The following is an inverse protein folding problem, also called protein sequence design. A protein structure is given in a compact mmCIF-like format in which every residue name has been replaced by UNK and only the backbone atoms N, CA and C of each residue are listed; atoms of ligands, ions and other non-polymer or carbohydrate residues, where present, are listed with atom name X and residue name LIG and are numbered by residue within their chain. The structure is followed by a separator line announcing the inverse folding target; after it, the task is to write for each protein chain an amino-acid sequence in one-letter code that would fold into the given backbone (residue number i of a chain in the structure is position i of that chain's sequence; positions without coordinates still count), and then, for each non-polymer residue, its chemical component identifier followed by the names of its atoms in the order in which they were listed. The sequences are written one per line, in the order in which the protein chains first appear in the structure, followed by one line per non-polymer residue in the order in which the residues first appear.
data_IF_069870101627
#
_entry.id   IF_069870101627
#
_cell.length_a   1.000
_cell.length_b   1.000
_cell.length_c   1.000
_cell.angle_alpha   90.00
_cell.angle_beta   90.00
_cell.angle_gamma   90.00
#
_symmetry.space_group_name_H-M   'P 1'
#
loop_
_entity.id
_entity.type
_entity.pdbx_description
1 polymer ?
#
# COMPACT_ATOMS: atom_id res chain seq x y z
N UNK A 1 -14.51 -24.98 37.00
CA UNK A 1 -15.57 -24.26 36.97
C UNK A 1 -15.14 -22.89 35.74
N UNK A 2 -15.25 -23.30 34.45
CA UNK A 2 -16.12 -22.85 33.68
C UNK A 2 -16.22 -20.81 33.52
N UNK A 3 -15.56 -20.75 33.08
CA UNK A 3 -15.46 -19.37 32.32
C UNK A 3 -14.60 -19.35 30.82
N UNK A 4 -15.24 -19.98 29.75
CA UNK A 4 -14.82 -19.71 28.85
C UNK A 4 -15.38 -20.09 27.69
N UNK A 5 -15.87 -18.89 26.80
CA UNK A 5 -16.83 -18.37 25.93
C UNK A 5 -17.59 -17.58 26.19
N UNK A 6 -17.78 -16.44 25.72
CA UNK A 6 -18.00 -15.26 25.16
C UNK A 6 -17.05 -14.06 24.72
N UNK A 7 -16.07 -14.43 23.82
CA UNK A 7 -15.45 -13.20 22.92
C UNK A 7 -15.77 -14.01 21.34
N UNK A 8 -16.60 -14.21 21.13
CA UNK A 8 -16.70 -13.80 19.46
C UNK A 8 -17.80 -13.92 19.15
N UNK A 9 -18.31 -12.72 19.05
CA UNK A 9 -19.45 -11.60 17.95
C UNK A 9 -19.33 -10.51 18.06
N UNK A 10 -18.26 -9.60 17.46
CA UNK A 10 -18.23 -8.05 17.22
C UNK A 10 -17.31 -7.84 16.25
N UNK A 11 -17.17 -8.75 15.22
CA UNK A 11 -16.38 -8.52 13.89
C UNK A 11 -16.87 -8.30 12.53
N UNK A 12 -18.13 -8.67 12.52
CA UNK A 12 -18.83 -8.61 11.05
C UNK A 12 -20.16 -7.96 10.75
N UNK A 13 -19.09 -6.83 10.51
CA UNK A 13 -20.14 -5.20 9.68
C UNK A 13 -19.72 -4.48 9.17
N UNK A 14 -18.92 -4.44 8.55
CA UNK A 14 -18.34 -3.29 7.57
C UNK A 14 -17.65 -3.75 6.17
N UNK A 15 -17.96 -4.76 5.35
CA UNK A 15 -17.97 -4.84 4.11
C UNK A 15 -18.86 -5.24 3.13
N UNK A 16 -19.54 -4.13 2.44
CA UNK A 16 -20.55 -4.22 2.09
C UNK A 16 -20.64 -2.89 1.26
N UNK A 17 -19.89 -2.18 0.57
CA UNK A 17 -20.15 -1.38 -0.49
C UNK A 17 -19.27 -0.67 -1.37
N UNK A 18 -18.66 -1.13 -2.53
CA UNK A 18 -18.28 -0.50 -3.47
C UNK A 18 -17.99 -1.89 -4.90
N UNK A 19 -18.66 -2.19 -5.35
CA UNK A 19 -19.01 -2.76 -6.27
C UNK A 19 -20.44 -2.75 -7.21
N UNK A 20 -20.78 -0.90 -7.82
CA UNK A 20 -21.72 -1.14 -8.55
C UNK A 20 -21.64 0.35 -8.96
N UNK A 21 -20.70 0.59 -10.26
CA UNK A 21 -20.39 1.70 -10.63
C UNK A 21 -19.75 1.06 -12.56
N UNK A 22 -20.05 -0.26 -12.65
CA UNK A 22 -19.59 -0.21 -14.04
C UNK A 22 -20.60 -0.46 -15.02
N UNK A 23 -21.93 -0.15 -15.03
CA UNK A 23 -22.57 -1.07 -16.44
C UNK A 23 -23.47 0.22 -16.45
N UNK A 24 -23.63 1.23 -17.34
CA UNK A 24 -24.39 1.59 -18.46
C UNK A 24 -23.58 2.57 -19.15
N UNK A 25 -23.00 1.87 -20.46
CA UNK A 25 -22.92 2.89 -21.62
C UNK A 25 -22.55 1.99 -23.01
N UNK A 26 -24.03 1.27 -23.30
CA UNK A 26 -23.94 0.39 -24.58
C UNK A 26 -25.15 1.19 -24.84
N UNK A 27 -24.86 1.50 -26.08
CA UNK A 27 -26.57 2.17 -26.47
C UNK A 27 -26.42 3.43 -27.38
N UNK A 28 -25.18 4.02 -28.21
CA UNK A 28 -25.48 4.81 -29.59
C UNK A 28 -24.39 4.63 -30.39
N UNK A 29 -24.46 3.20 -30.87
CA UNK A 29 -24.05 3.03 -32.46
C UNK A 29 -24.33 3.96 -33.70
N UNK A 30 -23.36 4.97 -33.63
CA UNK A 30 -23.93 5.77 -34.49
C UNK A 30 -22.33 5.72 -35.86
N UNK A 31 -22.88 5.28 -37.02
CA UNK A 31 -22.16 4.61 -37.83
C UNK A 31 -21.00 5.74 -38.18
N UNK A 32 -19.89 6.07 -37.63
CA UNK A 32 -18.85 6.86 -38.40
C UNK A 32 -18.31 6.08 -39.25
N UNK A 33 -17.93 6.72 -40.64
CA UNK A 33 -16.66 6.25 -41.62
C UNK A 33 -15.68 6.21 -40.75
N UNK A 34 -14.61 5.01 -42.50
CA UNK A 34 -13.43 5.12 -41.32
C UNK A 34 -12.54 6.20 -41.28
N UNK A 35 -12.39 7.14 -40.33
CA UNK A 35 -11.29 7.91 -40.17
C UNK A 35 -9.99 6.89 -40.59
N UNK A 36 -9.16 7.53 -40.76
CA UNK A 36 -7.28 7.03 -40.85
C UNK A 36 -7.39 7.07 -39.41
N UNK A 37 -6.59 6.20 -38.96
CA UNK A 37 -5.88 5.90 -37.76
C UNK A 37 -5.35 7.35 -37.47
N UNK A 38 -5.88 8.60 -36.33
CA UNK A 38 -5.75 9.91 -36.03
C UNK A 38 -4.42 8.78 -35.29
N UNK A 39 -3.18 9.47 -35.26
CA UNK A 39 -1.62 9.23 -34.74
C UNK A 39 -1.88 9.99 -33.54
N UNK A 40 -2.15 8.85 -31.79
CA UNK A 40 -2.43 9.43 -30.81
C UNK A 40 -0.93 10.72 -30.48
N UNK A 41 -1.97 11.30 -30.03
CA UNK A 41 -0.94 12.59 -29.44
C UNK A 41 0.02 12.27 -28.55
N UNK A 42 0.99 12.41 -29.27
CA UNK A 42 2.28 12.20 -28.44
C UNK A 42 1.89 13.22 -26.93
N UNK A 43 2.22 12.49 -26.06
CA UNK A 43 2.14 13.34 -24.98
C UNK A 43 2.74 14.35 -24.76
N UNK A 44 2.57 15.61 -23.93
CA UNK A 44 3.62 16.53 -24.87
C UNK A 44 4.47 16.41 -23.46
N UNK A 45 6.00 16.47 -23.68
CA UNK A 45 6.89 16.39 -22.99
C UNK A 45 6.98 16.79 -21.86
N UNK A 46 6.76 16.23 -20.39
CA UNK A 46 6.73 17.20 -19.41
C UNK A 46 5.17 16.76 -18.20
N UNK A 47 4.44 15.81 -19.05
CA UNK A 47 3.14 15.30 -18.49
C UNK A 47 3.63 13.73 -17.78
N UNK A 48 3.47 13.70 -16.54
CA UNK A 48 3.68 12.19 -15.84
C UNK A 48 3.15 11.34 -16.29
N UNK A 49 3.84 10.34 -16.62
CA UNK A 49 3.41 8.67 -17.10
C UNK A 49 3.55 9.00 -18.94
N UNK A 50 4.29 9.56 -19.38
CA UNK A 50 4.92 9.32 -20.96
C UNK A 50 5.96 7.99 -20.99
N UNK A 51 5.78 7.48 -22.04
CA UNK A 51 6.84 6.21 -22.32
C UNK A 51 8.04 6.89 -22.35
N UNK A 52 9.00 5.76 -21.63
CA UNK A 52 10.40 5.77 -21.29
C UNK A 52 11.00 7.11 -19.95
N UNK A 53 9.81 7.64 -19.42
CA UNK A 53 9.48 8.33 -18.16
C UNK A 53 9.94 6.66 -17.21
N UNK A 54 11.28 7.63 -16.15
CA UNK A 54 11.44 6.31 -14.90
C UNK A 54 11.24 7.75 -13.56
N UNK A 55 10.55 7.19 -13.15
CA UNK A 55 9.47 7.55 -11.37
C UNK A 55 9.83 7.20 -10.61
N UNK A 56 11.05 7.79 -9.91
CA UNK A 56 11.37 7.66 -8.54
C UNK A 56 10.39 7.85 -7.39
N UNK A 57 10.03 6.99 -6.79
CA UNK A 57 9.23 7.90 -5.58
C UNK A 57 9.63 6.89 -4.10
N UNK A 58 9.09 7.09 -3.06
CA UNK A 58 9.00 6.79 -1.60
C UNK A 58 7.70 6.66 -1.17
N UNK A 59 7.01 5.82 -0.64
CA UNK A 59 5.44 5.21 -0.44
C UNK A 59 5.62 5.22 1.03
N UNK A 60 5.35 5.84 1.77
CA UNK A 60 5.23 6.16 2.97
C UNK A 60 3.84 6.66 3.98
N UNK A 61 4.40 5.42 5.38
CA UNK A 61 3.71 5.72 6.05
C UNK A 61 3.62 6.04 7.35
N UNK A 62 3.10 6.55 8.58
CA UNK A 62 3.20 6.38 9.96
C UNK A 62 1.78 6.40 10.80
N UNK A 63 1.60 5.81 11.27
CA UNK A 63 0.17 5.67 12.01
C UNK A 63 0.81 5.67 13.52
N UNK A 64 0.30 6.07 14.79
CA UNK A 64 0.04 6.29 16.13
C UNK A 64 -0.84 5.59 16.37
N UNK A 65 -1.05 4.51 17.29
CA UNK A 65 -2.16 4.15 18.04
C UNK A 65 -1.85 4.34 19.34
N UNK A 66 -3.11 4.49 20.13
CA UNK A 66 -2.82 4.32 21.74
C UNK A 66 -4.60 3.48 21.80
N UNK A 67 -3.68 2.67 22.65
CA UNK A 67 -5.26 1.69 23.22
C UNK A 67 -4.54 1.52 24.79
N UNK A 68 -6.23 1.57 25.06
CA UNK A 68 -6.41 1.75 26.55
C UNK A 68 -7.48 0.13 26.53
N UNK A 69 -6.78 -0.57 27.60
CA UNK A 69 -7.73 -1.60 27.93
C UNK A 69 -7.91 -1.21 29.64
N UNK A 70 -8.97 -1.24 30.06
CA UNK A 70 -9.33 -0.95 32.08
C UNK A 70 -8.16 -1.40 32.06
N UNK A 71 -7.48 -0.92 32.72
CA UNK A 71 -5.74 -0.72 33.51
C UNK A 71 -4.49 -1.09 32.94
N UNK A 72 -4.49 -1.27 31.52
CA UNK A 72 -3.50 -1.21 30.89
C UNK A 72 -3.69 -0.28 29.46
N UNK A 73 -2.65 0.84 29.86
CA UNK A 73 -2.75 1.72 28.85
C UNK A 73 -1.59 1.47 27.68
N UNK A 74 -0.96 1.24 26.45
CA UNK A 74 -0.07 0.97 25.90
C UNK A 74 0.13 1.98 24.83
N UNK A 75 1.54 2.80 24.21
CA UNK A 75 0.85 3.32 22.77
C UNK A 75 2.26 2.16 21.70
N UNK A 76 1.36 2.37 20.50
CA UNK A 76 1.88 1.48 19.46
C UNK A 76 2.50 2.30 18.04
N UNK A 77 3.78 2.70 17.74
CA UNK A 77 4.25 3.44 16.80
C UNK A 77 4.44 2.62 15.73
N UNK A 78 3.67 2.94 14.10
CA UNK A 78 4.06 2.05 13.13
C UNK A 78 5.11 2.82 12.21
N UNK A 79 6.45 3.00 11.35
CA UNK A 79 6.80 3.55 10.42
C UNK A 79 7.22 2.69 9.15
N UNK A 80 6.31 3.06 8.44
CA UNK A 80 6.22 2.36 6.98
C UNK A 80 7.09 3.42 5.92
N UNK A 81 8.07 2.50 5.18
CA UNK A 81 8.76 3.46 4.12
C UNK A 81 9.43 2.67 2.82
N UNK A 82 9.04 2.73 2.03
CA UNK A 82 8.98 1.87 0.69
C UNK A 82 9.52 2.44 -0.44
N UNK A 83 10.76 2.84 -0.60
CA UNK A 83 11.55 3.51 -1.87
C UNK A 83 10.68 2.64 -2.97
N UNK A 84 11.06 2.96 -4.15
CA UNK A 84 10.41 2.58 -5.25
C UNK A 84 11.05 3.13 -6.61
N UNK A 85 11.07 2.52 -8.00
CA UNK A 85 11.21 2.35 -9.00
C UNK A 85 10.34 2.36 -9.88
N UNK A 86 9.68 2.83 -10.93
CA UNK A 86 8.80 2.29 -12.13
C UNK A 86 9.41 3.21 -13.14
N UNK A 87 9.49 2.67 -14.25
CA UNK A 87 10.04 2.54 -15.24
C UNK A 87 8.30 2.65 -16.27
N UNK A 88 8.34 3.84 -17.34
CA UNK A 88 6.62 3.69 -18.34
C UNK A 88 7.39 3.06 -19.62
N UNK A 89 6.63 1.93 -19.26
CA UNK A 89 7.05 0.96 -20.63
C UNK A 89 5.98 1.19 -21.96
N UNK A 90 5.14 1.82 -21.79
CA UNK A 90 4.30 2.56 -22.87
C UNK A 90 3.33 3.64 -21.84
N UNK A 91 2.97 4.73 -22.57
CA UNK A 91 1.92 6.09 -22.16
C UNK A 91 1.43 5.10 -20.31
N UNK A 92 1.58 6.09 -19.88
CA UNK A 92 0.54 5.65 -18.10
C UNK A 92 0.41 4.42 -18.17
N UNK A 93 1.44 3.18 -18.53
CA UNK A 93 1.41 1.94 -17.79
C UNK A 93 3.31 1.75 -17.30
N UNK A 94 3.52 1.58 -15.91
CA UNK A 94 4.67 1.48 -15.44
C UNK A 94 4.91 0.10 -14.76
N UNK A 95 6.11 -0.28 -15.35
CA UNK A 95 6.32 -1.60 -14.51
C UNK A 95 7.65 -1.20 -13.75
N UNK A 96 7.81 -1.61 -12.26
CA UNK A 96 8.82 -1.15 -11.18
C UNK A 96 8.70 -1.96 -10.07
N UNK A 97 9.57 -1.82 -8.85
CA UNK A 97 9.97 -2.37 -7.55
C UNK A 97 9.91 -1.72 -6.89
N UNK A 98 9.78 -2.01 -5.49
CA UNK A 98 10.13 -1.24 -4.20
C UNK A 98 10.73 -2.36 -3.56
N UNK A 99 11.27 -1.30 -2.45
CA UNK A 99 11.93 -2.27 -1.24
C UNK A 99 11.03 -1.19 0.14
N UNK A 100 10.76 -2.08 0.88
CA UNK A 100 9.95 -2.15 2.41
C UNK A 100 10.66 -2.04 3.42
N UNK A 101 10.12 -1.36 4.20
CA UNK A 101 10.95 -1.43 5.78
C UNK A 101 9.78 -0.89 6.71
N UNK A 102 8.81 -2.24 7.53
CA UNK A 102 7.74 -1.34 8.31
C UNK A 102 8.44 -1.96 9.81
N UNK A 103 8.62 -0.98 10.63
CA UNK A 103 9.32 -1.13 11.70
C UNK A 103 7.50 -0.45 12.80
N UNK A 104 7.49 -1.59 13.47
CA UNK A 104 6.34 -1.27 14.52
C UNK A 104 6.82 -1.62 16.52
N UNK A 105 6.90 -0.56 16.95
CA UNK A 105 7.07 -0.67 18.37
C UNK A 105 6.15 -0.33 19.36
N UNK A 106 6.06 -1.00 20.52
CA UNK A 106 5.20 -1.08 21.81
C UNK A 106 5.80 -1.19 22.90
N UNK A 107 5.41 -0.92 24.33
CA UNK A 107 5.95 -1.06 25.21
C UNK A 107 6.10 -2.54 25.62
N UNK A 108 5.91 -3.71 25.01
CA UNK A 108 5.77 -4.95 24.92
C UNK A 108 7.02 -5.51 23.95
N UNK A 109 7.08 -5.49 23.36
CA UNK A 109 8.66 -5.52 22.09
C UNK A 109 8.30 -4.34 20.99
N UNK A 110 9.36 -4.99 19.47
CA UNK A 110 9.77 -4.18 18.25
C UNK A 110 9.41 -5.65 17.74
N UNK A 111 8.27 -5.21 15.71
CA UNK A 111 8.29 -5.71 14.81
C UNK A 111 9.39 -4.90 14.32
N UNK A 112 10.00 -5.51 13.28
CA UNK A 112 10.69 -5.24 11.99
C UNK A 112 10.59 -6.02 10.80
N UNK A 113 10.14 -5.49 9.86
CA UNK A 113 9.89 -6.37 8.28
C UNK A 113 10.56 -5.65 7.30
N UNK A 114 11.47 -6.40 6.65
CA UNK A 114 11.75 -6.00 5.38
C UNK A 114 11.07 -6.53 4.24
N UNK A 115 10.81 -6.15 3.07
CA UNK A 115 10.48 -6.51 2.13
C UNK A 115 10.85 -5.80 0.99
N UNK A 116 10.78 -6.80 -0.56
CA UNK A 116 11.10 -6.42 -1.77
C UNK A 116 10.12 -6.96 -2.55
N UNK A 117 9.61 -5.96 -4.06
CA UNK A 117 8.81 -7.05 -4.84
C UNK A 117 8.76 -5.90 -5.94
N UNK A 118 8.15 -6.94 -6.96
CA UNK A 118 7.79 -6.19 -8.35
C UNK A 118 6.28 -5.63 -8.41
N UNK A 119 5.79 -4.25 -8.64
CA UNK A 119 4.96 -3.33 -8.95
C UNK A 119 4.37 -3.10 -10.19
N UNK A 120 3.52 -3.20 -11.17
CA UNK A 120 2.79 -2.62 -11.92
C UNK A 120 1.58 -1.37 -11.92
N UNK A 121 1.79 -0.35 -12.42
CA UNK A 121 0.86 0.98 -12.08
C UNK A 121 0.50 1.10 -13.47
N UNK A 122 -0.44 1.75 -13.28
CA UNK A 122 -1.55 2.56 -14.23
C UNK A 122 -1.78 3.86 -14.02
N UNK A 123 -1.19 5.31 -14.71
CA UNK A 123 -1.29 6.64 -14.62
C UNK A 123 -2.57 6.74 -15.33
N UNK A 124 -3.42 7.56 -14.41
CA UNK A 124 -4.74 7.99 -14.94
C UNK A 124 -4.93 9.35 -14.89
N UNK A 125 -4.44 10.26 -16.02
CA UNK A 125 -5.07 11.96 -15.68
C UNK A 125 -5.67 12.15 -15.76
N UNK A 126 -6.53 13.33 -15.22
CA UNK A 126 -8.07 14.00 -15.52
C UNK A 126 -7.51 15.36 -15.52
N UNK A 127 -6.51 15.55 -14.88
CA UNK A 127 -6.02 17.25 -15.57
C UNK A 127 -4.64 17.60 -15.54
N UNK A 128 -4.29 18.24 -15.68
CA UNK A 128 -2.08 19.38 -15.78
C UNK A 128 -1.75 18.54 -14.58
N UNK A 129 -2.53 18.89 -13.44
CA UNK A 129 -1.91 18.91 -12.29
C UNK A 129 -2.54 17.69 -11.44
N UNK A 130 -3.12 16.82 -12.00
CA UNK A 130 -3.89 15.69 -11.41
C UNK A 130 -3.85 14.19 -11.98
N UNK A 131 -3.47 13.41 -11.35
CA UNK A 131 -3.80 11.72 -11.76
C UNK A 131 -4.36 10.63 -10.80
N UNK A 132 -4.27 9.58 -11.29
CA UNK A 132 -5.10 8.55 -10.53
C UNK A 132 -3.77 7.70 -10.62
N UNK A 133 -2.88 6.96 -9.63
CA UNK A 133 -2.23 6.26 -10.73
C UNK A 133 -1.80 4.94 -9.39
N UNK A 134 -3.15 4.23 -9.77
CA UNK A 134 -3.32 2.54 -8.97
C UNK A 134 -2.07 1.73 -9.60
N UNK A 135 -1.61 1.32 -8.19
CA UNK A 135 -0.37 0.60 -8.01
C UNK A 135 -0.66 -1.00 -7.81
N UNK A 136 -0.56 -2.15 -8.10
CA UNK A 136 -0.46 -3.30 -7.70
C UNK A 136 0.74 -4.32 -7.83
N UNK A 137 0.94 -4.80 -6.87
CA UNK A 137 2.20 -5.73 -6.72
C UNK A 137 1.94 -6.68 -5.89
N UNK A 138 3.51 -7.82 -6.08
CA UNK A 138 3.45 -9.05 -5.00
C UNK A 138 5.32 -8.14 -4.50
N UNK A 139 4.74 -8.35 -2.71
CA UNK A 139 6.04 -8.89 -2.12
C UNK A 139 6.96 -9.89 -1.33
N UNK A 140 7.66 -10.21 -1.73
CA UNK A 140 8.17 -11.12 -0.54
C UNK A 140 8.84 -10.46 0.82
N UNK A 141 8.29 -10.99 2.22
CA UNK A 141 8.89 -10.52 2.84
C UNK A 141 9.42 -11.12 4.31
N UNK A 142 10.49 -10.66 5.12
CA UNK A 142 10.64 -11.37 6.39
C UNK A 142 10.60 -10.35 7.40
N UNK A 143 9.95 -10.82 8.44
CA UNK A 143 9.75 -10.41 9.35
C UNK A 143 10.33 -10.40 10.83
N UNK A 144 11.29 -10.19 11.41
CA UNK A 144 11.67 -9.99 13.05
C UNK A 144 10.87 -9.46 14.07
N UNK A 145 10.61 -10.58 15.01
CA UNK A 145 9.23 -9.94 16.53
C UNK A 145 10.17 -10.39 17.48
N UNK A 146 10.55 -9.21 17.78
CA UNK A 146 11.30 -9.38 19.13
C UNK A 146 10.42 -8.65 20.59
N UNK A 147 10.32 -9.55 21.49
CA UNK A 147 9.42 -9.97 22.90
C UNK A 147 10.21 -10.07 23.68
N UNK A 148 9.76 -8.44 24.02
CA UNK A 148 10.72 -8.51 25.98
C UNK A 148 10.71 -9.48 27.07
N UNK A 149 11.15 -9.58 27.50
CA UNK A 149 11.13 -10.99 28.93
C UNK A 149 10.26 -9.97 29.87
N UNK A 150 9.39 -10.52 30.46
CA UNK A 150 8.58 -10.07 32.06
C UNK A 150 9.45 -11.01 33.14
N UNK A 151 9.20 -9.75 33.85
CA UNK A 151 9.36 -10.61 35.39
C UNK A 151 7.98 -10.82 36.23
N UNK A 152 8.03 -12.05 36.46
CA UNK A 152 6.85 -12.09 37.29
C UNK A 152 7.29 -13.05 38.56
N UNK A 153 6.73 -12.65 39.72
CA UNK A 153 7.12 -13.08 41.05
C UNK A 153 8.55 -13.56 41.39
N UNK A 154 9.05 -12.28 40.70
CA UNK A 154 11.05 -12.94 41.18
C UNK A 154 11.55 -13.62 39.96
N UNK A 155 10.84 -14.47 38.70
CA UNK A 155 11.25 -15.17 37.86
C UNK A 155 11.37 -14.65 36.58
N UNK A 156 12.41 -13.90 36.07
CA UNK A 156 12.61 -13.08 34.69
C UNK A 156 12.58 -14.19 33.48
N UNK A 157 11.63 -14.39 32.69
CA UNK A 157 11.66 -14.87 31.31
C UNK A 157 12.57 -14.39 30.23
N UNK A 158 13.29 -14.55 29.65
CA UNK A 158 14.17 -14.15 28.75
C UNK A 158 13.61 -13.57 27.09
N UNK A 159 14.27 -12.77 27.16
CA UNK A 159 13.85 -12.05 25.58
C UNK A 159 13.52 -13.42 24.82
N UNK A 160 12.43 -13.22 23.91
CA UNK A 160 12.42 -14.34 22.58
C UNK A 160 12.73 -12.91 21.27
N UNK A 161 12.92 -13.92 20.46
CA UNK A 161 13.09 -13.32 19.08
C UNK A 161 12.64 -14.45 17.78
N UNK A 162 11.67 -14.66 17.20
CA UNK A 162 11.05 -14.92 16.31
C UNK A 162 11.06 -14.00 14.53
N UNK A 163 11.41 -15.02 13.65
CA UNK A 163 11.27 -14.45 12.02
C UNK A 163 10.85 -15.23 11.88
N UNK A 164 9.51 -15.00 10.68
CA UNK A 164 8.90 -15.19 9.54
C UNK A 164 9.20 -14.79 8.24
N UNK A 165 8.69 -15.29 7.26
CA UNK A 165 9.21 -14.65 5.61
C UNK A 165 7.33 -14.98 5.05
N UNK A 166 6.93 -13.88 4.39
CA UNK A 166 5.84 -14.12 4.22
C UNK A 166 5.68 -13.34 2.59
N UNK A 167 4.63 -14.29 1.50
CA UNK A 167 4.45 -13.44 0.12
C UNK A 167 3.07 -12.77 0.47
N UNK A 168 3.34 -11.24 -0.03
CA UNK A 168 1.62 -10.43 -0.12
C UNK A 168 1.58 -9.63 -0.94
N UNK A 169 0.02 -9.84 -1.47
CA UNK A 169 -0.19 -8.74 -2.38
C UNK A 169 -0.61 -7.28 -1.47
N UNK A 170 0.10 -6.58 -2.67
CA UNK A 170 0.11 -4.98 -2.26
C UNK A 170 -0.89 -4.21 -3.16
N UNK A 171 -2.05 -3.31 -3.00
CA UNK A 171 -2.44 -2.77 -3.74
C UNK A 171 -2.30 -1.23 -2.97
N UNK A 172 -2.22 -0.47 -3.66
CA UNK A 172 -2.02 1.07 -3.78
C UNK A 172 -2.72 2.34 -4.44
N UNK A 173 -3.71 2.81 -4.51
CA UNK A 173 -4.64 3.88 -5.28
C UNK A 173 -4.11 5.39 -4.87
N UNK A 174 -2.94 5.72 -5.01
CA UNK A 174 -3.00 7.11 -4.99
C UNK A 174 -3.80 8.25 -5.87
N UNK A 175 -4.44 9.36 -5.08
CA UNK A 175 -4.58 10.74 -5.96
C UNK A 175 -3.04 11.18 -5.84
N UNK A 176 -2.80 11.59 -7.11
CA UNK A 176 -1.26 12.52 -7.28
C UNK A 176 -1.87 13.87 -7.75
N UNK A 177 -0.95 14.78 -7.20
CA UNK A 177 -0.57 15.85 -7.33
C UNK A 177 0.89 16.36 -7.69
N UNK A 178 1.11 17.46 -9.22
CA UNK A 178 2.17 17.68 -9.56
C UNK A 178 2.23 19.09 -9.69
N UNK A 179 3.01 19.98 -8.34
CA UNK A 179 3.22 21.28 -8.12
C UNK A 179 3.56 22.18 -9.05
N UNK A 180 4.79 21.19 -9.49
CA UNK A 180 5.96 21.59 -10.81
C UNK A 180 6.37 20.30 -11.32
N UNK A 181 6.85 20.64 -12.62
CA UNK A 181 7.09 19.07 -13.45
C UNK A 181 8.44 18.77 -12.43
N UNK A 182 8.09 17.26 -13.10
CA UNK A 182 9.17 16.22 -12.62
C UNK A 182 8.85 16.24 -10.83
N UNK A 183 7.80 16.09 -10.51
CA UNK A 183 7.93 16.44 -8.73
C UNK A 183 6.57 16.17 -8.86
N UNK A 184 5.76 15.53 -7.99
CA UNK A 184 4.65 14.84 -7.26
C UNK A 184 4.86 14.70 -5.94
N UNK A 185 3.37 14.85 -5.42
CA UNK A 185 2.95 14.01 -4.11
C UNK A 185 1.50 13.33 -4.44
N UNK A 186 1.59 12.16 -3.62
CA UNK A 186 0.21 11.47 -3.74
C UNK A 186 -0.33 11.08 -2.39
N UNK A 187 -1.35 10.87 -2.02
CA UNK A 187 -1.96 10.05 -0.60
C UNK A 187 -3.51 9.23 -1.66
N UNK A 188 -3.50 8.36 -0.78
CA UNK A 188 -4.46 6.96 -1.18
C UNK A 188 -4.51 6.14 -0.51
N UNK A 189 -5.87 5.34 -0.67
CA UNK A 189 -5.66 3.53 0.53
C UNK A 189 -4.85 3.16 -0.14
N UNK A 190 -4.79 2.46 0.39
CA UNK A 190 -3.43 0.95 0.85
C UNK A 190 -4.34 -0.24 0.77
N UNK A 191 -3.66 -1.34 0.05
CA UNK A 191 -4.65 -2.77 0.91
C UNK A 191 -2.98 -3.66 0.88
N UNK A 192 -2.93 -4.26 1.63
CA UNK A 192 -1.87 -5.01 1.82
C UNK A 192 -2.30 -6.50 2.42
N UNK A 193 -2.35 -7.75 1.71
CA UNK A 193 -2.84 -8.90 2.31
C UNK A 193 -1.67 -10.23 1.59
N UNK A 194 -1.48 -10.89 2.95
CA UNK A 194 -0.56 -11.80 3.23
C UNK A 194 -1.03 -13.05 2.37
N UNK A 195 -0.60 -13.77 1.25
CA UNK A 195 -0.91 -14.92 0.60
C UNK A 195 -0.32 -15.74 1.28
N UNK A 196 0.92 -16.25 1.71
CA UNK A 196 0.97 -17.07 2.38
C UNK A 196 1.64 -16.87 4.10
N UNK A 197 1.66 -18.44 4.71
CA UNK A 197 1.52 -18.58 5.96
C UNK A 197 0.58 -18.92 7.00
N UNK A 198 0.59 -19.04 7.87
CA UNK A 198 -0.61 -20.01 8.69
C UNK A 198 -1.97 -18.70 9.44
N UNK A 199 -1.16 -18.05 9.30
CA UNK A 199 -2.69 -16.49 9.63
C UNK A 199 -2.28 -15.23 8.46
N UNK A 200 -3.45 -15.62 7.74
CA UNK A 200 -3.36 -14.40 6.55
C UNK A 200 -3.58 -13.22 7.12
N UNK A 201 -2.81 -12.06 7.16
CA UNK A 201 -3.28 -10.32 7.37
C UNK A 201 -3.75 -10.01 7.04
N UNK A 202 -4.57 -9.50 6.53
CA UNK A 202 -4.94 -8.00 5.70
C UNK A 202 -4.98 -6.95 6.67
N UNK A 203 -4.15 -5.80 5.69
CA UNK A 203 -3.84 -4.18 6.24
C UNK A 203 -4.90 -3.63 5.56
N UNK A 204 -5.54 -2.19 6.05
CA UNK A 204 -6.12 -1.36 4.99
C UNK A 204 -5.34 0.13 5.43
N UNK A 205 -4.88 0.44 5.01
CA UNK A 205 -4.12 2.07 5.35
C UNK A 205 -4.27 3.20 4.46
N UNK A 206 -4.27 4.33 5.36
CA UNK A 206 -3.99 5.50 3.89
C UNK A 206 -2.32 5.63 3.85
N UNK A 207 -1.86 5.99 2.61
CA UNK A 207 -0.41 6.05 2.24
C UNK A 207 -0.37 7.55 1.39
N UNK A 208 1.01 7.80 2.00
CA UNK A 208 1.45 9.20 1.22
C UNK A 208 2.33 8.44 -0.09
N UNK A 209 2.49 8.96 -1.59
CA UNK A 209 3.95 8.87 -1.79
C UNK A 209 4.43 10.00 -2.10
N UNK A 210 5.33 10.55 -2.39
CA UNK A 210 6.58 11.44 -2.82
C UNK A 210 7.82 10.89 -3.97
N UNK A 211 7.85 11.79 -4.84
CA UNK A 211 9.00 11.52 -6.05
C UNK A 211 8.75 12.29 -7.01
N UNK A 212 9.71 11.92 -7.87
CA UNK A 212 9.79 12.53 -9.08
C UNK A 212 10.11 11.63 -9.71
N UNK A 213 10.21 12.51 -11.17
CA UNK A 213 10.23 11.83 -12.53
C UNK A 213 11.52 12.39 -13.64
N UNK A 214 11.69 11.57 -14.58
CA UNK A 214 12.87 12.04 -15.53
C UNK A 214 12.89 11.33 -16.76
#
# INVERSE_FOLDING_TARGET
MTLSMQIRTLLASSSLLLVSAVSLAAGAQERQEPRLPEVAPHSPSGVFGAKHELAISSDAGLSISTTSVSGVSGSTTTLVLRPAIDYFVIDNLSLGGFIGVDSTSNDGGSSTTFGIGPRVGYNVPFSERWSVWPKVGFSFSSSSVKVKGTTLGGIRTPDATTSNTALALNLFVPVMFHPVEHFFLGFGPALDTDLSGDAKVTTFAGRLTLGGWI
#
